data_IF_641341935796
#
_entry.id   IF_641341935796
#
_cell.length_a   1.000
_cell.length_b   1.000
_cell.length_c   1.000
_cell.angle_alpha   90.00
_cell.angle_beta   90.00
_cell.angle_gamma   90.00
#
_symmetry.space_group_name_H-M   'P 1'
#
loop_
_entity.id
_entity.type
_entity.pdbx_description
1 polymer ?
#
# COMPACT_ATOMS: atom_id res chain seq x y z
N UNK A 1 1.73 -34.91 -4.34
CA UNK A 1 2.89 -34.32 -2.88
C UNK A 1 2.45 -33.63 -2.22
N UNK A 2 2.81 -34.13 -0.95
CA UNK A 2 1.80 -33.90 1.17
C UNK A 2 2.87 -32.39 1.30
N UNK A 3 1.85 -31.14 0.98
CA UNK A 3 2.11 -29.89 1.46
C UNK A 3 2.70 -29.93 2.88
N UNK A 4 3.91 -29.61 3.31
CA UNK A 4 4.34 -29.38 4.45
C UNK A 4 3.75 -28.14 5.07
N UNK A 5 3.60 -28.33 6.61
CA UNK A 5 2.84 -27.20 7.71
C UNK A 5 4.48 -26.20 7.97
N UNK A 6 4.21 -25.05 7.57
CA UNK A 6 5.77 -23.86 7.42
C UNK A 6 5.90 -23.59 8.28
N UNK A 7 5.43 -23.90 9.84
CA UNK A 7 5.72 -24.04 10.98
C UNK A 7 6.29 -25.29 11.69
N UNK A 8 6.28 -26.54 11.43
CA UNK A 8 6.74 -27.47 11.48
C UNK A 8 8.07 -27.23 10.57
N UNK A 9 8.80 -26.28 10.27
CA UNK A 9 10.01 -26.26 9.65
C UNK A 9 10.58 -25.10 10.28
N UNK A 10 10.38 -24.21 11.23
CA UNK A 10 10.67 -22.87 11.89
C UNK A 10 11.74 -23.40 12.72
N UNK A 11 12.85 -22.84 12.72
CA UNK A 11 13.56 -22.71 13.97
C UNK A 11 13.51 -22.04 15.17
N UNK A 12 13.39 -21.88 16.77
CA UNK A 12 13.04 -20.16 17.49
C UNK A 12 13.31 -18.87 16.81
N UNK A 13 14.33 -18.84 15.76
CA UNK A 13 15.01 -17.51 15.33
C UNK A 13 13.93 -17.21 14.55
N UNK A 14 13.58 -17.81 13.24
CA UNK A 14 12.41 -17.97 12.31
C UNK A 14 11.29 -17.67 12.69
N UNK A 15 10.62 -18.55 13.99
CA UNK A 15 9.59 -18.25 14.65
C UNK A 15 9.73 -16.84 15.10
N UNK A 16 10.69 -16.17 16.03
CA UNK A 16 10.60 -14.76 15.82
C UNK A 16 10.79 -13.71 15.42
N UNK A 17 11.29 -13.90 13.75
CA UNK A 17 11.34 -13.36 12.76
C UNK A 17 10.01 -13.23 12.33
N UNK A 18 9.24 -14.29 12.00
CA UNK A 18 7.78 -14.09 11.46
C UNK A 18 6.93 -13.20 12.30
N UNK A 19 6.51 -13.59 13.53
CA UNK A 19 6.00 -12.95 14.87
C UNK A 19 6.75 -11.13 14.66
N UNK A 20 7.65 -10.79 14.59
CA UNK A 20 8.33 -9.45 14.25
C UNK A 20 7.87 -8.97 12.98
N UNK A 21 7.73 -9.70 11.74
CA UNK A 21 7.08 -9.01 10.86
C UNK A 21 5.44 -9.18 10.80
N UNK A 22 5.30 -9.80 11.20
CA UNK A 22 3.07 -9.99 11.48
C UNK A 22 3.16 -8.62 12.59
N UNK A 23 3.87 -8.38 13.47
CA UNK A 23 4.03 -6.89 14.06
C UNK A 23 3.85 -5.41 13.24
N UNK A 24 4.87 -5.20 12.63
CA UNK A 24 4.89 -4.68 11.55
C UNK A 24 3.65 -4.71 10.68
N UNK A 25 3.02 -5.90 10.37
CA UNK A 25 1.62 -5.80 9.12
C UNK A 25 0.93 -5.42 9.71
N UNK A 26 0.47 -5.66 11.17
CA UNK A 26 -0.84 -5.31 12.20
C UNK A 26 -0.53 -3.80 11.65
N UNK A 27 -0.02 -3.21 12.21
CA UNK A 27 0.54 -1.63 12.63
C UNK A 27 0.48 -1.19 11.61
N UNK A 28 1.20 -1.49 9.89
CA UNK A 28 0.56 -1.46 8.78
C UNK A 28 -0.95 -0.71 8.94
N UNK A 29 -2.07 -2.24 8.69
CA UNK A 29 -2.75 -2.43 8.60
C UNK A 29 -4.42 -1.45 9.59
N UNK A 30 -3.50 -1.28 11.46
CA UNK A 30 -4.00 -0.42 12.13
C UNK A 30 -4.04 1.23 11.99
N UNK A 31 -3.18 1.55 10.70
CA UNK A 31 -2.82 3.15 10.72
C UNK A 31 -3.58 2.99 9.26
N UNK A 32 -3.99 2.13 8.18
CA UNK A 32 -4.70 1.80 7.09
C UNK A 32 -5.53 1.93 6.78
N UNK A 33 -7.15 2.35 6.89
CA UNK A 33 -8.44 1.24 6.78
C UNK A 33 -9.28 2.21 5.52
N UNK A 34 -8.58 2.94 5.08
CA UNK A 34 -9.14 3.29 3.97
C UNK A 34 -7.90 3.55 2.44
N UNK A 35 -8.29 2.98 1.27
CA UNK A 35 -7.35 3.34 0.26
C UNK A 35 -5.97 4.56 0.20
N UNK A 36 -6.66 5.72 0.81
CA UNK A 36 -5.73 6.84 1.19
C UNK A 36 -4.91 6.88 1.92
N UNK A 37 -5.37 6.63 3.27
CA UNK A 37 -4.56 6.28 4.36
C UNK A 37 -3.49 5.10 4.07
N UNK A 38 -3.87 3.95 3.51
CA UNK A 38 -2.95 2.79 2.85
C UNK A 38 -2.18 3.82 2.15
N UNK A 39 -2.24 4.58 0.98
CA UNK A 39 -1.37 5.48 0.06
C UNK A 39 -0.45 6.24 1.03
N UNK A 40 -1.14 7.01 2.12
CA UNK A 40 -0.05 7.83 2.44
C UNK A 40 1.03 7.13 3.27
N UNK A 41 0.56 5.64 3.99
CA UNK A 41 1.47 4.88 4.66
C UNK A 41 2.72 4.48 4.14
N UNK A 42 1.89 3.75 2.36
CA UNK A 42 2.87 3.64 1.70
C UNK A 42 3.92 4.32 0.66
N UNK A 43 3.70 5.87 0.75
CA UNK A 43 4.24 6.81 0.69
C UNK A 43 5.49 6.83 1.49
N UNK A 44 5.27 7.33 3.18
CA UNK A 44 5.97 7.42 3.77
C UNK A 44 7.02 6.80 4.15
N UNK A 45 6.59 5.34 3.78
CA UNK A 45 7.32 3.99 3.53
C UNK A 45 8.67 4.15 2.58
N UNK A 46 7.99 4.28 1.61
CA UNK A 46 8.88 4.19 0.28
C UNK A 46 9.56 5.68 0.22
N UNK A 47 10.06 6.72 0.50
CA UNK A 47 10.43 7.86 1.01
C UNK A 47 11.60 7.52 1.73
N UNK A 48 11.21 6.72 3.17
CA UNK A 48 11.96 6.50 4.16
C UNK A 48 12.92 5.48 3.76
N UNK A 49 12.89 4.30 2.72
CA UNK A 49 13.27 3.61 2.22
C UNK A 49 14.54 4.05 0.94
N UNK A 50 14.51 5.33 0.31
CA UNK A 50 14.65 6.12 -0.33
C UNK A 50 14.59 6.58 -1.75
N UNK A 51 13.08 5.67 -1.35
CA UNK A 51 12.28 6.24 -3.19
C UNK A 51 11.72 7.91 -3.22
N UNK A 52 12.36 8.12 -4.43
CA UNK A 52 11.86 9.35 -5.15
C UNK A 52 10.46 9.32 -6.10
N UNK A 53 9.55 10.61 -5.61
CA UNK A 53 8.17 10.46 -6.74
C UNK A 53 8.65 11.23 -8.15
N UNK A 54 8.24 10.25 -9.02
CA UNK A 54 8.15 10.58 -10.41
C UNK A 54 7.80 11.74 -10.99
N UNK A 55 7.14 12.46 -10.98
CA UNK A 55 6.87 13.95 -10.97
C UNK A 55 8.04 14.93 -10.25
N UNK A 56 8.78 14.90 -8.95
CA UNK A 56 9.61 15.49 -8.86
C UNK A 56 10.91 15.21 -9.77
N UNK A 57 10.92 14.03 -10.18
CA UNK A 57 12.10 14.02 -11.32
C UNK A 57 12.41 14.09 -12.27
N UNK A 58 10.49 14.21 -13.01
CA UNK A 58 10.25 15.05 -14.55
C UNK A 58 10.48 16.83 -13.97
N UNK A 59 10.14 17.24 -13.10
CA UNK A 59 10.37 18.61 -12.77
C UNK A 59 11.60 19.23 -13.24
N UNK A 60 12.60 18.37 -12.66
CA UNK A 60 13.93 18.56 -12.46
C UNK A 60 14.69 18.43 -13.51
N UNK A 61 14.06 17.84 -14.39
CA UNK A 61 14.54 16.54 -15.84
C UNK A 61 15.70 16.00 -15.51
N UNK A 62 15.55 15.08 -14.36
CA UNK A 62 16.27 13.82 -13.88
C UNK A 62 16.12 12.63 -14.90
N UNK A 63 17.27 12.56 -15.44
CA UNK A 63 16.92 11.22 -16.36
C UNK A 63 16.94 9.79 -14.85
N UNK A 64 16.27 9.03 -15.00
CA UNK A 64 15.93 7.71 -14.58
C UNK A 64 17.21 6.49 -14.81
N UNK A 65 17.59 5.84 -13.87
CA UNK A 65 18.74 5.35 -14.37
C UNK A 65 18.59 3.84 -13.26
N UNK A 66 19.63 3.20 -13.66
CA UNK A 66 19.95 1.68 -13.13
C UNK A 66 20.08 2.24 -11.33
N UNK A 67 18.70 1.21 -10.81
CA UNK A 67 19.18 1.58 -9.44
C UNK A 67 17.97 2.59 -8.41
N UNK A 68 17.66 3.24 -9.50
CA UNK A 68 16.50 4.31 -8.87
C UNK A 68 15.45 3.54 -8.38
N UNK A 69 15.03 4.45 -6.94
CA UNK A 69 13.68 3.66 -6.39
C UNK A 69 12.61 4.94 -6.75
N UNK A 70 11.91 4.59 -7.87
CA UNK A 70 11.17 5.76 -7.80
C UNK A 70 9.35 5.23 -7.88
N UNK A 71 8.58 6.16 -7.09
CA UNK A 71 7.06 5.88 -6.83
C UNK A 71 6.57 6.95 -7.66
N UNK A 72 4.91 6.61 -8.22
CA UNK A 72 3.82 7.30 -8.58
C UNK A 72 2.90 7.08 -7.78
N UNK A 73 2.08 8.41 -7.25
CA UNK A 73 0.75 7.95 -6.85
C UNK A 73 0.02 8.96 -7.76
N UNK A 74 -1.55 8.30 -7.77
CA UNK A 74 -2.96 8.84 -8.15
C UNK A 74 -3.75 8.95 -7.53
N UNK A 75 -4.30 10.13 -7.67
CA UNK A 75 -5.55 10.52 -6.89
C UNK A 75 -5.41 10.21 -5.29
N UNK A 76 -4.51 10.46 -5.07
CA UNK A 76 -4.37 9.54 -3.55
C UNK A 76 -5.24 8.37 -3.51
N UNK A 77 -5.20 7.26 -4.45
CA UNK A 77 -6.07 5.90 -4.25
C UNK A 77 -5.37 4.71 -4.82
N UNK A 78 -4.27 5.13 -5.47
CA UNK A 78 -3.19 4.06 -5.96
C UNK A 78 -2.11 4.52 -5.88
N UNK A 79 -1.11 3.42 -5.82
CA UNK A 79 0.15 3.89 -6.27
C UNK A 79 1.24 3.19 -7.16
N UNK A 80 1.93 3.03 -7.49
CA UNK A 80 3.03 2.19 -8.47
C UNK A 80 4.43 2.61 -7.79
N UNK A 81 5.37 1.51 -7.50
CA UNK A 81 6.76 1.38 -6.96
C UNK A 81 7.62 0.96 -8.01
N UNK A 82 8.94 1.31 -8.28
CA UNK A 82 9.85 1.03 -9.28
C UNK A 82 11.21 0.92 -8.88
N UNK A 83 11.62 -0.76 -9.36
CA UNK A 83 13.43 -0.56 -8.78
C UNK A 83 13.60 -0.89 -10.00
N UNK A 84 14.69 0.16 -10.97
CA UNK A 84 15.26 0.19 -11.79
C UNK A 84 16.34 -0.77 -12.19
N UNK A 85 15.80 -1.69 -12.65
CA UNK A 85 17.36 -3.09 -12.95
C UNK A 85 18.09 -2.58 -13.67
N UNK A 86 18.77 -3.57 -14.42
CA UNK A 86 19.77 -3.20 -15.41
C UNK A 86 19.62 -3.35 -16.82
N UNK A 87 18.76 -4.42 -17.30
CA UNK A 87 18.16 -4.43 -18.52
C UNK A 87 17.33 -3.19 -18.64
N UNK A 88 17.15 -2.94 -20.32
CA UNK A 88 16.31 -2.22 -21.02
C UNK A 88 14.59 -2.72 -20.84
N UNK A 89 13.88 -1.32 -19.83
CA UNK A 89 12.54 -1.80 -19.63
C UNK A 89 11.93 -2.63 -20.99
N UNK A 90 12.14 -2.40 -22.31
CA UNK A 90 11.36 -3.26 -23.73
C UNK A 90 11.77 -4.38 -23.33
N UNK A 91 12.63 -5.04 -22.36
CA UNK A 91 13.01 -6.62 -22.35
C UNK A 91 12.07 -6.80 -21.22
N UNK A 92 11.12 -6.38 -20.64
CA UNK A 92 10.35 -7.04 -19.63
C UNK A 92 10.43 -6.17 -18.23
N UNK A 93 9.45 -6.16 -17.14
CA UNK A 93 9.41 -6.12 -16.14
C UNK A 93 8.77 -7.07 -15.14
N UNK A 94 9.39 -7.74 -13.86
CA UNK A 94 8.47 -8.57 -12.47
C UNK A 94 7.66 -7.52 -11.65
N UNK A 95 6.29 -8.18 -12.00
CA UNK A 95 5.25 -6.69 -11.21
C UNK A 95 4.67 -7.49 -10.40
N UNK A 96 4.35 -7.44 -9.16
CA UNK A 96 3.32 -7.68 -8.09
C UNK A 96 2.66 -6.29 -7.90
N UNK A 97 1.06 -6.98 -8.32
CA UNK A 97 -0.14 -5.84 -8.17
C UNK A 97 -0.70 -6.84 -6.76
N UNK A 98 -1.33 -5.89 -5.83
CA UNK A 98 -2.94 -5.55 -5.52
C UNK A 98 -3.53 -4.64 -5.35
N UNK A 99 -4.35 -5.06 -4.45
CA UNK A 99 -5.52 -3.55 -4.38
C UNK A 99 -5.34 -3.47 -2.73
N UNK A 100 -5.72 -2.01 -2.53
CA UNK A 100 -5.89 -1.19 -1.16
C UNK A 100 -6.70 -0.84 -0.70
N UNK A 101 -8.48 -1.09 -1.43
CA UNK A 101 -9.48 -0.56 -0.90
C UNK A 101 -9.73 -1.83 -0.57
N UNK A 102 -10.96 -1.88 0.69
CA UNK A 102 -11.76 -2.58 1.14
C UNK A 102 -12.70 -2.28 1.50
N UNK A 103 -13.96 -3.19 2.03
CA UNK A 103 -15.49 -3.52 2.13
C UNK A 103 -15.81 -2.22 3.01
N UNK A 104 -16.97 -1.35 2.74
CA UNK A 104 -16.82 -0.25 3.53
C UNK A 104 -17.76 0.23 3.64
N UNK A 105 -18.53 1.30 4.27
CA UNK A 105 -19.60 1.98 4.79
C UNK A 105 -19.27 3.40 3.99
N UNK A 106 -19.75 3.83 2.89
CA UNK A 106 -19.82 5.13 2.69
C UNK A 106 -20.64 6.56 3.00
N UNK A 107 -20.26 7.96 3.56
CA UNK A 107 -21.82 8.56 3.47
C UNK A 107 -22.62 8.91 2.53
N UNK A 108 -23.43 8.82 2.15
CA UNK A 108 -23.98 9.27 1.12
C UNK A 108 -23.52 11.05 0.17
N UNK A 109 -24.23 11.37 -0.77
CA UNK A 109 -23.64 12.88 -0.50
C UNK A 109 -25.02 14.47 0.27
N UNK A 110 -26.05 13.60 0.03
CA UNK A 110 -26.82 14.24 1.40
C UNK A 110 -27.54 13.35 2.60
N UNK A 111 -26.47 13.07 3.36
CA UNK A 111 -26.25 12.11 4.53
C UNK A 111 -27.00 12.52 5.86
N UNK A 112 -27.15 13.70 5.94
CA UNK A 112 -27.63 14.20 7.31
C UNK A 112 -29.18 14.50 7.38
N UNK A 113 -30.06 13.36 8.15
CA UNK A 113 -31.27 13.46 8.54
C UNK A 113 -31.66 13.24 10.54
N UNK A 114 -32.83 13.59 10.65
CA UNK A 114 -33.14 13.73 11.92
C UNK A 114 -34.54 12.40 12.00
N UNK A 115 -34.71 11.70 13.00
CA UNK A 115 -35.65 10.35 12.94
C UNK A 115 -35.13 10.10 14.23
N UNK A 116 -36.84 10.33 15.32
CA UNK A 116 -36.85 9.46 16.74
C UNK A 116 -36.24 10.95 17.32
N UNK A 117 -35.93 12.46 17.55
CA UNK A 117 -34.69 13.16 17.68
C UNK A 117 -33.43 12.64 17.99
N UNK A 118 -32.65 11.98 17.46
CA UNK A 118 -31.46 11.87 16.69
C UNK A 118 -31.14 12.01 15.60
N UNK A 119 -30.11 12.78 15.65
CA UNK A 119 -29.52 12.74 14.13
C UNK A 119 -28.10 11.90 13.76
N UNK A 120 -28.84 11.06 12.48
CA UNK A 120 -28.35 9.97 11.49
C UNK A 120 -27.11 10.16 10.56
N UNK A 121 -26.24 9.64 10.01
CA UNK A 121 -26.18 9.62 8.38
C UNK A 121 -26.01 8.68 7.73
N UNK A 122 -26.86 8.85 6.47
CA UNK A 122 -27.51 7.61 5.61
C UNK A 122 -26.09 7.47 4.70
N UNK A 123 -26.25 6.43 4.68
CA UNK A 123 -24.68 4.89 4.05
C UNK A 123 -25.48 4.71 2.92
N UNK A 124 -24.44 3.97 2.34
CA UNK A 124 -24.15 3.44 1.05
C UNK A 124 -22.49 2.47 1.11
N UNK A 125 -23.65 1.18 1.15
CA UNK A 125 -21.83 0.28 0.71
C UNK A 125 -20.97 0.20 -0.23
N UNK A 126 -19.83 0.11 -0.12
CA UNK A 126 -19.04 0.26 -0.73
C UNK A 126 -18.18 -1.44 -0.95
#
# INVERSE_FOLDING_TARGET
MIRKNTWTTYNQKQEKEAFAFAEGYKKFLDQGKTERECVDQLVNMAEEEGFVELTSLLEKKKKVKKGDKIYSVWMNKSIVLFHIGEEPMENGMNILGAHIDSPRLDVKQNPLYEEGGFAYLDTHYY
#
